data_IF_513474926269
#
_entry.id   IF_513474926269
#
_cell.length_a   1.000
_cell.length_b   1.000
_cell.length_c   1.000
_cell.angle_alpha   90.00
_cell.angle_beta   90.00
_cell.angle_gamma   90.00
#
_symmetry.space_group_name_H-M   'P 1'
#
loop_
_entity.id
_entity.type
_entity.pdbx_description
1 polymer ?
#
# COMPACT_ATOMS: atom_id res chain seq x y z
N UNK A 1 -55.30 51.38 15.97
CA UNK A 1 -55.11 51.31 15.26
C UNK A 1 -53.82 50.43 15.27
N UNK A 2 -53.53 49.45 15.14
CA UNK A 2 -52.99 48.58 15.37
C UNK A 2 -52.18 47.95 15.03
N UNK A 3 -51.49 47.44 15.20
CA UNK A 3 -50.66 47.01 15.55
C UNK A 3 -50.15 45.53 15.61
N UNK A 4 -49.74 45.14 14.95
CA UNK A 4 -50.22 43.88 14.89
C UNK A 4 -49.09 43.37 14.65
N UNK A 5 -48.57 43.56 15.35
CA UNK A 5 -47.35 43.33 14.61
C UNK A 5 -46.60 42.47 15.42
N UNK A 6 -46.69 41.73 15.67
CA UNK A 6 -46.20 40.78 16.56
C UNK A 6 -45.78 39.76 16.31
N UNK A 7 -45.46 38.92 14.90
CA UNK A 7 -45.70 37.90 14.59
C UNK A 7 -44.61 37.44 14.54
N UNK A 8 -43.67 38.12 15.01
CA UNK A 8 -42.36 37.54 14.93
C UNK A 8 -42.31 35.84 15.23
N UNK A 9 -42.21 35.31 14.47
CA UNK A 9 -41.82 33.82 14.88
C UNK A 9 -40.34 33.36 14.87
N UNK A 10 -40.02 33.42 15.42
CA UNK A 10 -38.38 33.27 15.52
C UNK A 10 -38.34 31.58 15.64
N UNK A 11 -38.93 30.90 14.65
CA UNK A 11 -38.89 29.75 14.76
C UNK A 11 -37.68 28.82 14.18
N UNK A 12 -36.48 29.40 14.04
CA UNK A 12 -35.46 29.29 12.90
C UNK A 12 -34.28 28.81 14.05
N UNK A 13 -34.64 28.79 14.43
CA UNK A 13 -33.16 28.65 15.74
C UNK A 13 -32.86 26.76 15.78
N UNK A 14 -33.86 26.15 14.86
CA UNK A 14 -33.26 24.66 15.60
C UNK A 14 -33.03 23.56 14.67
N UNK A 15 -32.31 24.58 14.17
CA UNK A 15 -31.41 23.23 13.08
C UNK A 15 -29.70 23.84 13.13
N UNK A 16 -29.26 22.64 14.02
CA UNK A 16 -28.61 22.24 13.90
C UNK A 16 -27.81 21.55 14.67
N UNK A 17 -27.49 21.53 13.87
CA UNK A 17 -26.41 21.08 14.68
C UNK A 17 -25.68 19.37 14.86
N UNK A 18 -25.98 19.03 13.68
CA UNK A 18 -25.16 17.86 13.73
C UNK A 18 -24.21 18.15 12.95
N UNK A 19 -23.54 18.46 13.71
CA UNK A 19 -21.85 18.44 13.54
C UNK A 19 -21.69 17.28 14.15
N UNK A 20 -21.76 16.24 13.17
CA UNK A 20 -21.26 15.39 13.31
C UNK A 20 -19.70 15.18 13.09
N UNK A 21 -19.12 14.95 13.99
CA UNK A 21 -18.15 14.99 14.25
C UNK A 21 -17.01 13.69 12.99
N UNK A 22 -17.65 13.58 11.61
CA UNK A 22 -17.00 12.64 10.95
C UNK A 22 -15.47 13.21 11.13
N UNK A 23 -14.60 12.73 11.22
CA UNK A 23 -13.56 12.71 11.21
C UNK A 23 -13.45 12.52 9.27
N UNK A 24 -13.87 14.14 9.22
CA UNK A 24 -13.57 14.29 7.43
C UNK A 24 -12.17 13.99 7.26
N UNK A 25 -11.78 13.06 6.42
CA UNK A 25 -10.58 13.54 5.88
C UNK A 25 -11.15 14.92 4.81
N UNK A 26 -10.19 16.00 5.45
CA UNK A 26 -10.28 17.05 4.04
C UNK A 26 -10.21 16.31 2.96
N UNK A 27 -10.88 16.84 2.15
CA UNK A 27 -10.26 16.70 0.57
C UNK A 27 -9.05 17.04 0.34
N UNK A 28 -8.37 17.59 0.67
CA UNK A 28 -7.02 17.81 0.65
C UNK A 28 -6.37 16.74 0.99
N UNK A 29 -6.36 16.16 1.88
CA UNK A 29 -5.43 15.12 2.46
C UNK A 29 -5.78 13.82 1.26
N UNK A 30 -6.75 13.54 1.34
CA UNK A 30 -7.00 12.60 0.23
C UNK A 30 -6.62 12.96 -1.36
N UNK A 31 -6.57 13.96 -1.59
CA UNK A 31 -5.82 14.27 -3.08
C UNK A 31 -3.92 14.25 -2.66
N UNK A 32 -3.58 14.27 -1.71
CA UNK A 32 -2.26 14.43 -0.94
C UNK A 32 -1.76 12.69 -1.05
N UNK A 33 -2.92 12.17 -0.75
CA UNK A 33 -2.36 10.20 -0.18
C UNK A 33 -2.43 9.39 -1.59
N UNK A 34 -3.38 10.10 -2.61
CA UNK A 34 -3.37 9.63 -4.12
C UNK A 34 -2.33 10.11 -4.41
N UNK A 35 -1.40 11.55 -4.23
CA UNK A 35 -0.65 11.87 -5.17
C UNK A 35 0.99 11.03 -4.45
N UNK A 36 0.49 11.05 -3.35
CA UNK A 36 1.93 10.00 -2.55
C UNK A 36 1.70 8.68 -2.74
N UNK A 37 0.63 7.96 -3.19
CA UNK A 37 0.75 6.56 -4.42
C UNK A 37 0.98 6.71 -5.05
N UNK A 38 0.78 7.48 -6.02
CA UNK A 38 1.55 7.65 -7.66
C UNK A 38 2.55 7.59 -7.77
N UNK A 39 3.18 8.68 -6.61
CA UNK A 39 4.78 9.06 -6.53
C UNK A 39 5.55 7.58 -6.05
N UNK A 40 5.19 7.14 -5.23
CA UNK A 40 6.04 5.75 -4.86
C UNK A 40 5.79 4.42 -5.81
N UNK A 41 4.48 4.35 -6.61
CA UNK A 41 4.17 3.71 -8.02
C UNK A 41 5.38 3.79 -8.82
N UNK A 42 5.53 5.37 -9.07
CA UNK A 42 6.71 5.75 -10.11
C UNK A 42 8.20 5.27 -9.93
N UNK A 43 8.48 5.27 -8.59
CA UNK A 43 9.62 5.53 -7.84
C UNK A 43 10.19 3.60 -7.58
N UNK A 44 8.67 3.00 -7.78
CA UNK A 44 9.12 1.40 -7.57
C UNK A 44 9.48 1.27 -9.14
N UNK A 45 8.57 1.54 -10.15
CA UNK A 45 9.42 1.44 -10.92
C UNK A 45 10.13 1.09 -11.52
N UNK A 46 10.65 2.05 -11.27
CA UNK A 46 12.25 3.05 -11.88
C UNK A 46 13.33 2.01 -11.34
N UNK A 47 13.32 1.51 -9.95
CA UNK A 47 13.91 1.31 -8.66
C UNK A 47 13.96 0.02 -8.62
N UNK A 48 12.66 -1.22 -9.23
CA UNK A 48 12.25 -2.44 -8.71
C UNK A 48 11.96 -2.91 -10.53
N UNK A 49 11.54 -2.39 -11.37
CA UNK A 49 10.70 -2.70 -12.42
C UNK A 49 9.18 -3.15 -11.88
N UNK A 50 8.54 -3.01 -13.17
CA UNK A 50 7.26 -3.43 -13.71
C UNK A 50 6.83 -4.61 -13.16
N UNK A 51 7.77 -5.55 -13.55
CA UNK A 51 6.66 -6.44 -12.50
C UNK A 51 6.81 -6.96 -11.36
N UNK A 52 7.30 -6.44 -10.32
CA UNK A 52 7.37 -5.97 -8.75
C UNK A 52 6.49 -5.47 -8.45
N UNK A 53 6.25 -4.16 -9.44
CA UNK A 53 4.64 -3.12 -9.03
C UNK A 53 3.30 -3.55 -9.26
N UNK A 54 3.80 -5.02 -9.76
CA UNK A 54 1.88 -5.37 -10.16
C UNK A 54 1.38 -6.45 -9.02
N UNK A 55 2.88 -6.74 -8.54
CA UNK A 55 2.99 -7.59 -6.91
C UNK A 55 2.19 -6.92 -5.74
N UNK A 56 3.12 -5.61 -5.48
CA UNK A 56 2.70 -4.68 -4.79
C UNK A 56 1.63 -4.32 -4.36
N UNK A 57 1.27 -4.44 -3.41
CA UNK A 57 -0.19 -3.93 -3.01
C UNK A 57 0.53 -2.01 -2.61
N UNK A 58 -0.09 -1.06 -2.52
CA UNK A 58 0.84 0.27 -2.02
C UNK A 58 -0.34 0.46 -1.62
N UNK A 59 -0.79 0.82 -0.30
CA UNK A 59 -1.62 2.03 0.23
C UNK A 59 -1.55 3.02 1.22
N UNK A 60 -1.99 3.89 0.67
CA UNK A 60 -1.42 5.37 1.56
C UNK A 60 -3.03 5.78 2.58
N UNK A 61 -2.57 6.28 3.96
CA UNK A 61 -3.51 7.25 4.58
C UNK A 61 -3.11 7.80 5.35
N UNK A 62 -3.54 9.12 5.61
CA UNK A 62 -3.12 10.31 6.67
C UNK A 62 -1.44 10.20 6.41
N UNK A 63 -0.66 10.20 5.10
CA UNK A 63 0.81 10.20 4.77
C UNK A 63 1.15 8.47 5.50
N UNK A 64 0.28 7.42 5.98
CA UNK A 64 1.23 6.12 6.33
C UNK A 64 1.29 5.09 5.25
N UNK A 65 2.08 5.11 4.82
CA UNK A 65 2.59 4.11 3.14
C UNK A 65 2.01 2.75 4.04
N UNK A 66 1.30 1.71 3.46
CA UNK A 66 1.12 0.44 3.94
C UNK A 66 1.71 -0.39 2.79
N UNK A 67 2.94 -1.06 2.58
CA UNK A 67 2.47 -2.45 1.41
C UNK A 67 2.81 -3.30 1.87
N UNK A 68 2.18 -4.34 0.93
CA UNK A 68 1.85 -5.69 0.99
C UNK A 68 2.02 -6.20 -0.35
N UNK A 69 2.30 -7.26 -0.43
CA UNK A 69 2.68 -8.28 -1.55
C UNK A 69 4.08 -9.57 -1.49
N UNK A 70 4.12 -10.49 -2.73
CA UNK A 70 4.91 -11.37 -2.26
C UNK A 70 6.09 -10.46 -3.37
N UNK A 71 7.34 -10.51 -2.95
CA UNK A 71 8.46 -9.85 -3.47
C UNK A 71 9.45 -11.07 -3.56
N UNK A 72 10.44 -10.90 -4.46
CA UNK A 72 11.49 -11.75 -4.57
C UNK A 72 12.37 -12.05 -3.68
N UNK A 73 13.13 -11.52 -3.17
CA UNK A 73 14.11 -11.04 -2.17
C UNK A 73 13.75 -10.17 -1.38
N UNK A 74 14.97 -10.46 0.19
CA UNK A 74 14.68 -9.47 1.31
C UNK A 74 15.06 -8.14 0.55
N UNK A 75 16.00 -8.26 -0.16
CA UNK A 75 16.96 -7.03 -1.01
C UNK A 75 15.94 -6.17 -1.63
N UNK A 76 15.15 -6.90 -2.10
CA UNK A 76 13.85 -5.88 -2.87
C UNK A 76 12.83 -5.47 -1.72
N UNK A 77 12.05 -6.12 -1.03
CA UNK A 77 11.79 -5.99 0.44
C UNK A 77 12.35 -4.17 1.26
N UNK A 78 13.57 -4.49 1.37
CA UNK A 78 14.22 -3.24 1.77
C UNK A 78 14.16 -1.95 0.60
N UNK A 79 14.90 -2.58 -0.44
CA UNK A 79 14.36 -1.30 -1.09
C UNK A 79 13.51 -0.41 -1.78
N UNK A 80 12.28 -1.07 -1.91
CA UNK A 80 10.64 -0.99 -2.05
C UNK A 80 10.81 -0.06 -0.61
N UNK A 81 10.57 -0.47 1.01
CA UNK A 81 10.33 0.62 1.80
C UNK A 81 11.11 1.22 1.76
N UNK A 82 12.22 1.27 1.40
CA UNK A 82 13.26 2.78 1.56
C UNK A 82 13.01 3.53 0.17
N UNK A 83 12.91 3.57 -1.21
CA UNK A 83 11.81 3.85 -1.79
C UNK A 83 10.09 4.56 -1.65
N UNK A 84 9.59 3.79 -0.51
CA UNK A 84 8.57 4.77 -0.27
C UNK A 84 8.93 5.54 0.86
N UNK A 85 9.88 5.61 1.84
CA UNK A 85 10.04 6.22 2.44
C UNK A 85 10.77 7.66 2.20
N UNK A 86 11.40 7.46 1.31
CA UNK A 86 11.66 8.90 0.74
C UNK A 86 10.98 9.17 -0.24
N UNK A 87 9.94 9.14 -0.44
CA UNK A 87 8.56 10.12 -0.82
C UNK A 87 8.17 11.18 -0.07
N UNK A 88 8.47 12.28 -0.62
CA UNK A 88 7.80 13.56 0.20
C UNK A 88 6.18 13.64 0.22
N UNK A 89 5.70 13.95 2.17
CA UNK A 89 4.79 13.87 2.32
C UNK A 89 4.51 12.41 3.05
N UNK A 90 5.78 11.55 3.31
CA UNK A 90 4.90 10.20 3.78
C UNK A 90 5.56 10.69 5.23
N UNK A 91 4.56 9.60 5.89
CA UNK A 91 4.72 10.37 7.41
C UNK A 91 5.45 8.67 8.00
N UNK A 92 5.68 7.50 7.62
CA UNK A 92 5.47 6.44 8.21
C UNK A 92 5.35 5.94 6.76
N UNK A 93 6.16 4.42 7.01
CA UNK A 93 6.04 3.48 6.17
C UNK A 93 6.04 1.83 6.91
N UNK A 94 4.69 1.18 6.63
CA UNK A 94 4.60 -0.20 7.65
C UNK A 94 4.87 -1.36 6.15
N UNK A 95 6.29 -1.66 6.24
CA UNK A 95 6.79 -2.88 5.36
C UNK A 95 6.01 -4.48 5.56
N UNK A 96 4.81 -4.60 5.14
CA UNK A 96 4.18 -6.27 5.53
C UNK A 96 4.46 -6.80 3.98
N UNK A 97 5.97 -6.66 3.22
CA UNK A 97 6.11 -7.51 2.58
C UNK A 97 6.52 -8.88 2.69
N UNK A 98 5.80 -9.90 1.99
CA UNK A 98 6.74 -11.10 2.07
C UNK A 98 7.76 -11.17 1.16
N UNK A 99 8.62 -12.24 1.47
CA UNK A 99 9.82 -12.72 0.86
C UNK A 99 9.18 -14.08 0.16
N UNK A 100 8.40 -14.20 -1.17
CA UNK A 100 8.46 -15.74 -1.89
C UNK A 100 9.81 -16.09 -2.06
N UNK A 101 10.68 -16.50 -1.54
CA UNK A 101 11.69 -17.78 -1.40
C UNK A 101 10.79 -18.58 -2.51
N UNK A 102 11.60 -19.17 -3.50
CA UNK A 102 11.77 -19.87 -4.52
C UNK A 102 12.59 -20.61 -4.28
N UNK A 103 12.41 -21.66 -2.91
CA UNK A 103 12.87 -22.48 -2.66
C UNK A 103 13.50 -23.56 -4.09
N UNK A 104 14.56 -23.33 -4.68
CA UNK A 104 15.25 -24.35 -5.71
C UNK A 104 15.42 -25.64 -5.12
N UNK A 105 14.66 -26.33 -5.21
CA UNK A 105 15.04 -27.61 -4.46
C UNK A 105 16.75 -28.07 -4.50
N UNK A 106 17.11 -28.38 -3.84
CA UNK A 106 19.17 -28.76 -3.68
C UNK A 106 19.10 -29.69 -5.12
N UNK A 107 19.95 -29.43 -6.39
CA UNK A 107 20.60 -30.20 -7.15
C UNK A 107 20.40 -31.76 -6.67
N UNK A 108 18.96 -32.45 -7.13
CA UNK A 108 19.59 -34.14 -6.42
C UNK A 108 20.66 -34.49 -7.13
N UNK A 109 21.97 -35.18 -6.39
CA UNK A 109 22.84 -35.63 -6.78
C UNK A 109 22.56 -36.48 -8.05
N UNK A 110 23.02 -36.38 -9.32
CA UNK A 110 22.81 -37.40 -10.47
C UNK A 110 23.00 -38.83 -9.90
N UNK A 111 21.76 -39.60 -9.83
CA UNK A 111 22.01 -40.83 -9.79
C UNK A 111 22.89 -41.50 -11.30
N UNK A 112 24.04 -41.80 -10.60
CA UNK A 112 24.92 -42.57 -11.16
C UNK A 112 24.12 -43.69 -11.98
N UNK A 113 23.72 -43.25 -12.95
CA UNK A 113 23.57 -45.15 -13.73
C UNK A 113 23.97 -46.10 -13.00
N UNK A 114 23.89 -46.91 -12.44
CA UNK A 114 24.09 -48.22 -12.10
C UNK A 114 24.60 -49.22 -13.39
N UNK A 115 25.38 -48.99 -14.13
CA UNK A 115 25.85 -49.78 -15.04
C UNK A 115 25.54 -51.13 -14.85
N UNK A 116 24.69 -52.21 -15.31
CA UNK A 116 24.67 -53.00 -14.74
C UNK A 116 26.40 -54.19 -15.04
N UNK A 117 26.60 -54.95 -14.21
CA UNK A 117 27.66 -55.50 -14.41
C UNK A 117 27.90 -56.45 -15.70
N UNK A 118 28.77 -56.45 -16.92
CA UNK A 118 28.55 -57.42 -18.25
C UNK A 118 29.09 -58.43 -17.68
N UNK A 119 28.48 -59.57 -17.60
CA UNK A 119 28.78 -60.89 -17.71
C UNK A 119 29.08 -61.34 -18.85
N UNK A 120 30.69 -61.16 -19.13
CA UNK A 120 31.30 -62.23 -19.89
C UNK A 120 31.18 -63.56 -19.87
N UNK A 121 30.51 -64.13 -21.08
CA UNK A 121 31.01 -65.82 -20.95
C UNK A 121 32.22 -66.24 -21.39
#
# INVERSE_FOLDING_TARGET
>A
MKNIQRLSAPLLAAVFVFAACRPSQTVGRQTDDAAIKTKIKAKLATDVGATTLTAVEVNVTNGVVTLAGPVASEDEKQRIGAAASSVEGVTSVTNNLQVSVVEVPPPQPAEVPTIPPVTTP
#
